data_IF_918656407685
#
_entry.id   IF_918656407685
#
_cell.length_a   1.000
_cell.length_b   1.000
_cell.length_c   1.000
_cell.angle_alpha   90.00
_cell.angle_beta   90.00
_cell.angle_gamma   90.00
#
_symmetry.space_group_name_H-M   'P 1'
#
loop_
_entity.id
_entity.type
_entity.pdbx_description
1 polymer ?
#
# COMPACT_ATOMS: atom_id res chain seq x y z
N UNK A 1 9.12 -7.50 -4.47
CA UNK A 1 9.49 -6.99 -6.01
C UNK A 1 8.11 -6.29 -6.28
N UNK A 2 7.18 -6.43 -6.44
CA UNK A 2 5.77 -6.15 -7.19
C UNK A 2 5.40 -4.48 -6.15
N UNK A 3 5.82 -4.24 -4.82
CA UNK A 3 5.67 -2.88 -4.50
C UNK A 3 6.58 -1.92 -5.09
N UNK A 4 7.73 -2.43 -5.11
CA UNK A 4 9.13 -1.26 -6.06
C UNK A 4 8.80 -0.62 -7.13
N UNK A 5 7.73 -1.41 -7.93
CA UNK A 5 7.78 -0.93 -9.45
C UNK A 5 6.29 -0.19 -9.37
N UNK A 6 5.42 -0.32 -8.17
CA UNK A 6 4.35 0.53 -7.95
C UNK A 6 4.58 1.73 -7.54
N UNK A 7 5.88 2.04 -6.80
CA UNK A 7 6.06 3.58 -5.99
C UNK A 7 5.90 4.71 -6.91
N UNK A 8 7.00 3.87 -7.86
CA UNK A 8 7.04 5.46 -8.97
C UNK A 8 5.98 5.89 -9.70
N UNK A 9 4.85 4.73 -10.11
CA UNK A 9 3.37 5.18 -10.51
C UNK A 9 2.57 6.24 -9.32
N UNK A 10 2.58 5.54 -8.16
CA UNK A 10 1.44 6.28 -7.29
C UNK A 10 1.72 7.83 -7.87
N UNK A 11 2.63 8.66 -8.39
CA UNK A 11 2.67 10.19 -8.42
C UNK A 11 2.32 10.69 -9.04
N UNK A 12 2.02 9.91 -10.40
CA UNK A 12 1.15 10.25 -11.52
C UNK A 12 0.12 9.71 -11.40
N UNK A 13 -0.34 8.18 -10.91
CA UNK A 13 -1.68 8.37 -10.74
C UNK A 13 -2.73 9.04 -9.92
N UNK A 14 -1.47 9.11 -7.97
CA UNK A 14 -2.46 10.57 -7.22
C UNK A 14 -2.67 11.78 -8.10
N UNK A 15 -2.03 12.66 -9.09
CA UNK A 15 -2.08 13.63 -10.33
C UNK A 15 -3.69 13.21 -10.77
N UNK A 16 -3.47 11.98 -11.60
CA UNK A 16 -4.83 11.52 -12.41
C UNK A 16 -6.55 11.13 -11.69
N UNK A 17 -5.80 10.62 -10.57
CA UNK A 17 -7.15 10.23 -10.07
C UNK A 17 -7.56 10.33 -8.88
N UNK A 18 -6.64 11.51 -7.99
CA UNK A 18 -6.88 12.13 -6.82
C UNK A 18 -6.39 11.46 -5.87
N UNK A 19 -5.74 11.79 -4.97
CA UNK A 19 -4.70 11.15 -3.79
C UNK A 19 -6.20 9.98 -2.68
N UNK A 20 -7.10 10.93 -2.37
CA UNK A 20 -7.95 10.09 -1.68
C UNK A 20 -8.85 8.92 -2.38
N UNK A 21 -8.87 9.38 -3.52
CA UNK A 21 -9.75 8.09 -4.29
C UNK A 21 -8.71 6.72 -4.87
N UNK A 22 -7.34 7.32 -5.14
CA UNK A 22 -6.64 6.11 -5.06
C UNK A 22 -6.01 5.78 -3.98
N UNK A 23 -6.09 6.19 -2.80
CA UNK A 23 -6.00 5.59 -1.39
C UNK A 23 -7.07 4.67 -1.20
N UNK A 24 -8.10 5.18 -1.29
CA UNK A 24 -9.17 3.68 -0.89
C UNK A 24 -9.55 2.65 -2.31
N UNK A 25 -9.08 3.09 -3.36
CA UNK A 25 -9.68 1.67 -3.93
C UNK A 25 -8.14 1.22 -4.05
N UNK A 26 -6.94 1.45 -3.81
CA UNK A 26 -5.66 0.65 -3.44
C UNK A 26 -6.17 0.03 -2.11
N UNK A 27 -6.97 0.55 -1.10
CA UNK A 27 -7.04 -0.14 0.25
C UNK A 27 -8.25 -1.42 0.21
N UNK A 28 -9.11 -0.85 -0.87
CA UNK A 28 -10.56 -1.96 -1.18
C UNK A 28 -9.36 -2.72 -1.95
N UNK A 29 -8.75 -2.69 -2.91
CA UNK A 29 -8.46 -4.10 -3.89
C UNK A 29 -7.38 -4.66 -2.93
N UNK A 30 -6.31 -4.06 -2.11
CA UNK A 30 -5.63 -4.66 -0.95
C UNK A 30 -6.02 -5.45 -0.04
N UNK A 31 -7.16 -5.08 0.13
CA UNK A 31 -8.21 -5.55 1.24
C UNK A 31 -8.89 -7.03 0.63
N UNK A 32 -9.38 -7.00 -0.45
CA UNK A 32 -9.53 -7.90 -1.62
C UNK A 32 -8.71 -9.24 -2.01
N UNK A 33 -7.78 -8.55 -2.22
CA UNK A 33 -6.51 -9.39 -2.63
C UNK A 33 -6.28 -10.48 -1.28
N UNK A 34 -5.83 -9.61 -0.04
CA UNK A 34 -5.54 -10.24 1.29
C UNK A 34 -7.14 -10.92 1.57
N UNK A 35 -8.32 -11.43 1.08
CA UNK A 35 -9.53 -11.79 1.19
C UNK A 35 -8.98 -13.52 0.24
N UNK A 36 -9.09 -13.08 -0.97
CA UNK A 36 -8.38 -13.88 -1.83
C UNK A 36 -7.28 -15.05 -1.44
N UNK A 37 -5.96 -14.08 -0.99
CA UNK A 37 -5.09 -15.06 -0.43
C UNK A 37 -5.30 -16.01 0.38
N UNK A 38 -6.28 -15.80 1.42
CA UNK A 38 -6.42 -16.21 2.63
C UNK A 38 -7.66 -17.54 2.50
N UNK A 39 -8.35 -17.54 1.45
CA UNK A 39 -9.03 -18.44 0.90
C UNK A 39 -8.64 -19.42 -0.28
N UNK A 40 -6.93 -19.41 -0.76
CA UNK A 40 -6.38 -19.83 -1.68
C UNK A 40 -6.18 -21.20 -1.24
N UNK A 41 -6.46 -21.93 -2.18
CA UNK A 41 -6.39 -23.97 -2.30
C UNK A 41 -4.98 -24.23 -2.83
N UNK A 42 -4.61 -23.47 -3.56
CA UNK A 42 -3.12 -24.15 -4.18
C UNK A 42 -2.05 -22.83 -3.95
N UNK A 43 -0.52 -23.20 -3.91
CA UNK A 43 0.47 -22.65 -3.96
C UNK A 43 0.61 -21.34 -5.59
N UNK A 44 -0.39 -21.70 -6.56
CA UNK A 44 -0.04 -20.93 -7.94
C UNK A 44 -0.78 -20.06 -7.48
N UNK A 45 -1.98 -19.53 -7.09
CA UNK A 45 -3.05 -19.27 -6.77
C UNK A 45 -2.82 -18.01 -5.55
N UNK A 46 -1.93 -18.69 -4.51
CA UNK A 46 -1.42 -17.90 -3.19
C UNK A 46 -0.15 -17.03 -3.61
N UNK A 47 0.30 -17.38 -4.56
CA UNK A 47 1.68 -16.61 -5.86
C UNK A 47 0.63 -15.14 -6.06
N UNK A 48 -0.30 -15.76 -7.13
CA UNK A 48 -0.64 -14.57 -7.63
C UNK A 48 -1.14 -13.75 -6.90
N UNK A 49 -2.34 -14.03 -6.16
CA UNK A 49 -2.83 -12.81 -5.63
C UNK A 49 -1.84 -12.19 -4.69
N UNK A 50 -0.78 -12.76 -4.24
CA UNK A 50 0.03 -12.02 -3.49
C UNK A 50 1.19 -11.15 -4.32
N UNK A 51 1.21 -11.46 -5.42
CA UNK A 51 2.18 -10.36 -6.01
C UNK A 51 0.71 -8.95 -6.94
N UNK A 52 -0.42 -9.70 -6.91
CA UNK A 52 -1.47 -8.44 -7.05
C UNK A 52 -1.52 -7.63 -5.81
N UNK A 53 -1.36 -8.28 -4.50
CA UNK A 53 -1.85 -7.56 -3.13
C UNK A 53 -0.42 -6.82 -2.85
N UNK A 54 1.04 -6.85 -3.57
CA UNK A 54 2.04 -6.61 -3.93
C UNK A 54 1.82 -5.01 -4.40
N UNK A 55 1.14 -5.17 -6.02
CA UNK A 55 1.34 -4.32 -6.41
C UNK A 55 -0.13 -3.15 -6.21
N UNK A 56 -1.41 -3.50 -5.39
CA UNK A 56 -2.06 -2.39 -4.83
C UNK A 56 -1.49 -1.74 -3.45
N UNK A 57 -0.49 -2.65 -2.92
CA UNK A 57 0.20 -2.19 -1.98
C UNK A 57 1.11 -0.85 -2.30
N UNK A 58 1.67 -0.87 -3.02
CA UNK A 58 2.53 -0.19 -3.40
C UNK A 58 2.19 1.49 -3.03
N UNK A 59 1.42 2.18 -3.71
CA UNK A 59 0.45 3.09 -3.34
C UNK A 59 0.30 3.64 -2.28
N UNK A 60 -0.08 2.68 -1.27
CA UNK A 60 -0.38 3.22 0.22
C UNK A 60 0.36 3.80 1.04
N UNK A 61 1.75 3.27 1.25
CA UNK A 61 2.24 4.31 2.15
C UNK A 61 3.36 5.80 1.81
N UNK A 62 3.42 5.87 0.47
CA UNK A 62 3.35 7.26 -0.10
C UNK A 62 2.10 8.01 0.07
N UNK A 63 1.16 7.46 -0.36
CA UNK A 63 -0.36 8.50 -0.30
C UNK A 63 -0.99 8.45 1.24
N UNK A 64 -0.39 7.67 1.79
CA UNK A 64 -0.81 7.59 3.18
C UNK A 64 -0.02 8.86 3.84
N UNK A 65 1.31 8.71 3.51
CA UNK A 65 2.05 10.29 3.93
C UNK A 65 1.66 11.54 3.52
N UNK A 66 1.29 11.57 2.00
CA UNK A 66 1.01 12.36 1.11
C UNK A 66 -0.22 13.14 1.92
N UNK A 67 -1.18 12.48 2.12
CA UNK A 67 -2.82 12.97 2.70
C UNK A 67 -2.79 13.34 4.11
N UNK A 68 -1.29 13.06 4.69
CA UNK A 68 -1.28 13.15 6.77
C UNK A 68 -0.77 14.89 5.92
N UNK A 69 0.00 14.41 5.21
CA UNK A 69 0.70 16.49 5.29
C UNK A 69 0.02 17.18 4.04
N UNK A 70 -0.63 16.93 3.76
CA UNK A 70 -2.13 18.36 2.83
C UNK A 70 -2.90 18.42 3.95
N UNK A 71 -3.57 17.56 5.20
CA UNK A 71 -4.41 17.77 5.76
C UNK A 71 -4.29 18.19 7.35
N UNK A 72 -2.50 17.79 7.75
CA UNK A 72 -2.20 18.59 8.86
C UNK A 72 -1.55 20.16 8.99
N UNK A 73 -1.78 21.51 9.62
CA UNK A 73 -0.97 22.79 9.60
C UNK A 73 0.12 22.43 9.68
N UNK A 74 0.74 23.53 9.18
CA UNK A 74 2.71 23.23 9.60
C UNK A 74 2.83 23.34 10.02
N UNK A 75 2.72 24.20 11.02
CA UNK A 75 3.08 23.75 12.63
C UNK A 75 3.06 22.04 13.50
N UNK A 76 1.85 21.45 12.80
CA UNK A 76 1.98 20.28 13.43
C UNK A 76 2.15 18.82 12.36
N UNK A 77 2.84 19.29 11.15
CA UNK A 77 3.50 18.34 10.10
C UNK A 77 4.41 17.67 11.11
N UNK A 78 5.13 17.90 11.62
CA UNK A 78 6.24 17.29 12.22
C UNK A 78 5.79 16.40 13.10
N UNK A 79 4.71 16.87 14.18
CA UNK A 79 4.53 15.87 14.90
C UNK A 79 3.53 14.55 14.32
N UNK A 80 2.85 14.61 13.16
CA UNK A 80 2.54 14.26 12.51
C UNK A 80 2.97 12.68 11.69
N UNK A 81 4.02 13.40 11.13
CA UNK A 81 5.17 12.53 10.45
C UNK A 81 5.58 11.57 11.81
N UNK A 82 5.85 12.21 12.70
CA UNK A 82 6.90 11.35 13.70
C UNK A 82 5.81 10.24 14.33
N UNK A 83 4.79 10.63 14.48
CA UNK A 83 3.34 9.50 15.16
C UNK A 83 3.68 8.69 13.40
N UNK A 84 3.30 8.24 12.29
CA UNK A 84 3.40 8.04 11.21
C UNK A 84 4.38 7.56 11.32
N UNK A 85 5.60 7.34 10.97
CA UNK A 85 7.09 7.10 11.35
C UNK A 85 7.14 5.77 12.47
N UNK A 86 6.87 6.26 13.54
CA UNK A 86 6.55 4.77 15.02
C UNK A 86 5.50 4.02 14.16
N UNK A 87 4.55 4.19 13.62
CA UNK A 87 3.34 3.25 13.56
C UNK A 87 4.04 2.58 12.00
N UNK A 88 4.98 2.90 10.99
CA UNK A 88 5.68 2.17 10.27
C UNK A 88 7.05 1.23 10.83
N UNK A 89 7.44 1.96 11.87
CA UNK A 89 8.87 0.87 12.70
C UNK A 89 8.03 -0.16 13.53
N UNK A 90 7.03 -0.32 13.73
CA UNK A 90 6.33 -0.79 14.71
C UNK A 90 5.49 -2.48 14.11
N UNK A 91 5.01 -1.71 12.67
CA UNK A 91 4.36 -3.08 12.04
C UNK A 91 4.92 -4.00 11.78
N UNK A 92 5.80 -3.63 11.52
CA UNK A 92 6.79 -5.21 11.12
C UNK A 92 7.84 -5.83 12.02
N UNK A 93 7.84 -5.43 13.45
CA UNK A 93 7.86 -5.72 14.62
C UNK A 93 7.01 -6.70 15.24
N UNK A 94 5.64 -5.96 14.78
CA UNK A 94 4.21 -6.91 15.78
C UNK A 94 3.44 -7.66 14.61
N UNK A 95 3.44 -8.23 13.40
CA UNK A 95 3.88 -8.47 12.17
C UNK A 95 3.92 -9.98 12.38
N UNK A 96 5.65 -10.19 12.59
CA UNK A 96 6.19 -11.78 13.11
C UNK A 96 5.83 -12.53 14.06
N UNK A 97 5.21 -11.51 15.13
CA UNK A 97 4.54 -12.35 17.01
C UNK A 97 3.32 -12.52 16.55
N UNK A 98 2.45 -11.87 15.56
CA UNK A 98 0.64 -12.08 15.80
C UNK A 98 0.67 -13.25 14.13
N UNK A 99 1.79 -13.23 13.66
CA UNK A 99 1.71 -13.79 12.36
C UNK A 99 2.26 -15.21 12.60
N UNK A 100 3.10 -15.07 13.76
CA UNK A 100 3.05 -16.52 14.64
C UNK A 100 2.48 -17.22 15.14
N UNK A 101 1.65 -16.13 16.44
CA UNK A 101 0.45 -16.67 16.76
C UNK A 101 -1.00 -17.32 16.57
N UNK A 102 -0.99 -16.88 15.53
CA UNK A 102 -2.12 -16.79 14.15
C UNK A 102 -1.83 -18.24 13.90
N UNK A 103 -0.74 -18.63 13.13
CA UNK A 103 -0.50 -19.87 12.47
C UNK A 103 -0.18 -21.21 13.24
N UNK A 104 0.38 -21.13 14.87
CA UNK A 104 0.18 -22.12 15.73
C UNK A 104 -1.21 -22.08 16.50
N UNK A 105 -2.04 -21.29 15.86
CA UNK A 105 -3.40 -21.79 17.04
C UNK A 105 -4.40 -21.60 16.32
N UNK A 106 -4.67 -21.30 14.99
CA UNK A 106 -5.32 -20.75 14.01
C UNK A 106 -4.92 -21.39 12.63
N UNK A 107 -5.80 -21.38 11.33
CA UNK A 107 -5.82 -21.71 10.12
C UNK A 107 -4.64 -20.55 10.04
N UNK A 108 -3.82 -20.51 8.82
CA UNK A 108 -2.65 -20.14 8.10
C UNK A 108 -3.68 -18.58 7.50
N UNK A 109 -5.21 -18.91 7.01
CA UNK A 109 -5.64 -18.03 6.57
C UNK A 109 -5.85 -17.13 7.13
N UNK A 110 -5.74 -16.96 8.35
CA UNK A 110 -6.13 -15.50 9.26
C UNK A 110 -5.37 -14.63 9.22
N UNK A 111 -3.83 -15.02 8.91
CA UNK A 111 -2.68 -13.99 8.70
C UNK A 111 -3.29 -13.18 8.08
N UNK A 112 -4.60 -13.15 6.92
CA UNK A 112 -4.53 -13.17 5.77
C UNK A 112 -6.01 -11.78 5.90
N UNK A 113 -6.96 -12.80 6.51
CA UNK A 113 -8.25 -12.45 6.94
C UNK A 113 -8.34 -11.27 8.16
N UNK A 114 -7.12 -10.85 8.86
CA UNK A 114 -6.95 -9.43 9.45
C UNK A 114 -7.19 -8.20 8.86
N UNK A 115 -6.41 -8.60 7.86
CA UNK A 115 -6.55 -7.34 7.05
C UNK A 115 -7.74 -6.83 6.18
N UNK A 116 -8.55 -7.66 6.62
CA UNK A 116 -9.95 -7.32 5.63
C UNK A 116 -10.99 -6.41 6.45
N UNK A 117 -10.89 -6.51 7.82
CA UNK A 117 -12.16 -5.63 8.47
C UNK A 117 -11.46 -4.51 8.93
N UNK A 118 -9.73 -4.31 9.18
CA UNK A 118 -9.03 -2.94 8.64
C UNK A 118 -9.01 -2.53 7.72
N UNK A 119 -8.83 -3.46 6.67
CA UNK A 119 -9.16 -2.08 5.02
C UNK A 119 -10.72 -1.41 5.10
N UNK A 120 -11.29 -2.20 5.39
CA UNK A 120 -12.98 -1.62 5.65
C UNK A 120 -13.10 -0.31 6.71
N UNK A 121 -12.56 -0.29 7.82
CA UNK A 121 -12.60 0.45 8.53
C UNK A 121 -11.48 1.66 7.84
N UNK A 122 -10.11 1.29 7.08
CA UNK A 122 -9.80 2.76 7.05
C UNK A 122 -10.66 3.31 5.77
N UNK A 123 -11.27 2.49 4.68
CA UNK A 123 -11.40 2.85 3.61
C UNK A 123 -13.00 4.09 4.53
N UNK A 124 -13.58 3.64 5.43
CA UNK A 124 -14.96 4.16 6.28
C UNK A 124 -14.24 5.15 6.59
N UNK A 125 -13.35 5.62 7.52
CA UNK A 125 -12.74 6.60 8.17
C UNK A 125 -11.58 7.31 7.09
N UNK A 126 -11.48 6.96 6.36
CA UNK A 126 -11.26 7.90 4.99
C UNK A 126 -12.57 8.69 4.68
N UNK A 127 -13.32 7.82 4.31
CA UNK A 127 -14.58 8.09 3.65
C UNK A 127 -15.11 9.93 4.73
N UNK A 128 -15.46 8.89 6.22
CA UNK A 128 -15.67 9.95 7.01
C UNK A 128 -14.80 11.69 7.00
N UNK A 129 -13.26 11.27 7.36
CA UNK A 129 -13.04 12.37 7.09
C UNK A 129 -12.15 13.37 6.08
N UNK A 130 -12.23 12.60 5.25
CA UNK A 130 -11.48 13.17 3.81
C UNK A 130 -12.96 13.26 2.53
N UNK A 131 -13.67 13.20 2.95
CA UNK A 131 -14.61 13.64 2.10
C UNK A 131 -14.81 14.73 1.85
N UNK A 132 -14.82 15.44 -0.29
CA UNK A 132 -14.81 16.26 -0.26
C UNK A 132 -13.30 16.76 -0.48
N UNK A 133 -12.43 16.72 0.44
CA UNK A 133 -10.83 17.30 0.51
C UNK A 133 -10.03 16.86 -0.79
N UNK A 134 -10.45 16.41 -1.98
CA UNK A 134 -9.79 16.00 -3.35
C UNK A 134 -8.90 16.97 -3.66
N UNK A 135 -7.58 16.27 -3.80
CA UNK A 135 -6.54 16.96 -4.47
C UNK A 135 -6.76 17.09 -5.79
N UNK A 136 -6.45 18.66 -6.31
CA UNK A 136 -6.81 19.47 -7.77
C UNK A 136 -5.70 17.87 -8.36
N UNK A 137 -6.86 17.63 -9.70
CA UNK A 137 -6.24 16.53 -10.97
C UNK A 137 -5.97 17.17 -12.07
N UNK A 138 -4.43 17.31 -12.08
CA UNK A 138 -3.86 17.61 -13.56
C UNK A 138 -3.84 16.13 -14.03
N UNK A 139 -4.63 16.65 -15.44
CA UNK A 139 -4.33 15.58 -16.07
C UNK A 139 -3.07 15.88 -17.32
N UNK A 140 -1.89 15.15 -16.56
CA UNK A 140 -0.50 15.41 -17.22
C UNK A 140 -0.52 14.30 -17.88
N UNK A 141 0.21 14.55 -19.16
CA UNK A 141 1.03 12.91 -20.13
C UNK A 141 1.80 12.48 -19.01
N UNK A 142 1.92 11.04 -19.22
CA UNK A 142 2.53 9.99 -18.83
C UNK A 142 4.06 10.81 -19.40
N UNK A 143 5.57 10.25 -18.96
CA UNK A 143 6.29 10.36 -19.08
C UNK A 143 6.55 8.61 -19.14
N UNK A 144 5.96 8.20 -20.26
CA UNK A 144 6.28 6.38 -20.49
C UNK A 144 7.71 6.08 -20.53
N UNK A 145 8.54 7.04 -21.05
CA UNK A 145 10.13 6.70 -20.95
C UNK A 145 10.90 7.20 -19.88
N UNK A 146 10.72 7.97 -19.30
CA UNK A 146 11.02 7.90 -17.77
C UNK A 146 10.95 6.84 -16.89
N UNK A 147 9.19 6.56 -17.03
CA UNK A 147 9.17 5.80 -16.02
C UNK A 147 9.06 3.94 -16.71
N UNK A 148 9.66 3.71 -17.85
CA UNK A 148 10.11 2.93 -18.21
C UNK A 148 11.89 2.39 -17.83
N UNK A 149 12.34 3.37 -18.09
CA UNK A 149 14.12 3.63 -17.41
C UNK A 149 14.05 3.50 -15.95
N UNK A 150 12.88 4.08 -15.27
CA UNK A 150 12.67 3.77 -13.15
C UNK A 150 12.63 2.08 -13.13
N UNK A 151 11.54 1.82 -13.78
CA UNK A 151 11.10 0.29 -13.62
C UNK A 151 12.66 -0.82 -14.06
N UNK A 152 12.85 -0.30 -15.15
CA UNK A 152 14.03 -1.10 -15.61
C UNK A 152 15.55 -1.17 -14.55
N UNK A 153 15.35 0.19 -13.77
CA UNK A 153 16.77 0.59 -12.92
C UNK A 153 16.25 -0.16 -12.04
N UNK A 154 15.34 0.16 -11.33
CA UNK A 154 14.81 -0.46 -9.58
C UNK A 154 15.54 -2.17 -10.11
N UNK A 155 14.44 -2.55 -11.16
CA UNK A 155 14.22 -3.70 -11.22
C UNK A 155 15.71 -4.29 -11.22
N UNK A 156 16.97 -3.79 -11.74
CA UNK A 156 18.15 -4.59 -12.68
C UNK A 156 18.95 -4.13 -11.02
N UNK A 157 18.88 -3.73 -10.42
CA UNK A 157 19.32 -3.35 -9.26
C UNK A 157 18.93 -4.46 -7.92
N UNK A 158 17.52 -4.25 -8.40
CA UNK A 158 17.49 -5.93 -7.31
C UNK A 158 17.96 -6.19 -7.16
N UNK A 159 17.85 -7.00 -9.37
CA UNK A 159 18.38 -8.73 -9.35
C UNK A 159 20.17 -8.82 -9.16
N UNK A 160 20.92 -7.61 -9.25
CA UNK A 160 21.53 -7.58 -8.82
C UNK A 160 22.31 -7.77 -7.40
N UNK A 161 21.43 -6.72 -6.05
CA UNK A 161 21.60 -7.21 -5.29
C UNK A 161 21.49 -9.11 -4.48
N UNK A 162 20.56 -9.38 -5.35
CA UNK A 162 20.07 -10.67 -4.76
C UNK A 162 21.45 -11.33 -5.67
N UNK A 163 22.13 -11.38 -6.64
CA UNK A 163 23.34 -12.32 -6.83
C UNK A 163 24.13 -12.08 -6.42
N UNK A 164 24.54 -11.28 -5.42
CA UNK A 164 25.70 -11.48 -4.14
C UNK A 164 25.41 -11.91 -2.82
#
# INVERSE_FOLDING_TARGET
>A
MANAISIPLTGWLAKRFGEVKLFMWSTVAFAAASWACGVSSSLNMLIFFRVVQGVVAGPLIPLSQSLLLNNYPPAKRSIALALWSMTVIVAPICGPILGGYISDNYHWGWIFFINVPIGIAVVLMTLHTLRGRETHTERRRIDAVGLALLVIGIGSLQITARSR
#
